data_IF_174966470451
#
_entry.id   IF_174966470451
#
_cell.length_a   1.000
_cell.length_b   1.000
_cell.length_c   1.000
_cell.angle_alpha   90.00
_cell.angle_beta   90.00
_cell.angle_gamma   90.00
#
_symmetry.space_group_name_H-M   'P 1'
#
loop_
_entity.id
_entity.type
_entity.pdbx_description
1 polymer ?
#
# COMPACT_ATOMS: atom_id res chain seq x y z
N UNK A 1 7.09 15.00 -21.84
CA UNK A 1 7.38 14.14 -20.24
C UNK A 1 7.29 12.67 -20.56
N UNK A 2 8.80 12.60 -19.71
CA UNK A 2 8.86 10.77 -19.94
C UNK A 2 8.01 10.22 -19.03
N UNK A 3 7.52 9.16 -19.82
CA UNK A 3 6.14 8.25 -18.92
C UNK A 3 6.99 7.79 -17.50
N UNK A 4 6.18 7.88 -16.53
CA UNK A 4 6.85 7.14 -15.53
C UNK A 4 7.28 6.13 -15.32
N UNK A 5 6.52 5.09 -16.30
CA UNK A 5 6.63 4.09 -16.20
C UNK A 5 7.87 3.44 -17.03
N UNK A 6 8.73 4.38 -17.67
CA UNK A 6 9.86 4.11 -18.87
C UNK A 6 10.69 4.94 -17.75
N UNK A 7 10.61 6.07 -16.54
CA UNK A 7 11.73 6.39 -15.84
C UNK A 7 11.94 5.12 -14.86
N UNK A 8 10.66 4.35 -14.32
CA UNK A 8 11.16 3.36 -13.67
C UNK A 8 12.14 2.49 -14.01
N UNK A 9 11.48 1.67 -15.28
CA UNK A 9 12.65 0.60 -15.97
C UNK A 9 13.86 1.53 -16.06
N UNK A 10 14.32 2.59 -16.60
CA UNK A 10 15.58 3.08 -16.69
C UNK A 10 16.27 2.73 -15.12
N UNK A 11 15.74 3.29 -14.35
CA UNK A 11 15.73 3.22 -12.66
C UNK A 11 16.18 2.04 -12.22
N UNK A 12 15.56 0.79 -12.85
CA UNK A 12 15.91 -0.35 -12.42
C UNK A 12 16.77 -1.01 -13.66
N UNK A 13 17.22 -0.46 -14.93
CA UNK A 13 18.20 -0.95 -15.11
C UNK A 13 19.40 -0.91 -14.98
N UNK A 14 19.64 0.67 -13.91
CA UNK A 14 20.71 1.24 -13.43
C UNK A 14 21.36 0.23 -12.01
N UNK A 15 19.89 -0.30 -11.61
CA UNK A 15 19.86 -1.08 -10.48
C UNK A 15 20.73 -2.00 -10.69
N UNK A 16 19.94 -2.56 -11.98
CA UNK A 16 20.57 -4.25 -12.14
C UNK A 16 21.80 -4.27 -12.66
N UNK A 17 22.15 -3.05 -13.03
CA UNK A 17 23.80 -2.99 -14.08
C UNK A 17 24.71 -2.77 -12.42
N UNK A 18 24.42 -2.32 -11.05
CA UNK A 18 25.24 -2.18 -10.63
C UNK A 18 25.15 -3.67 -9.54
N UNK A 19 24.32 -4.41 -9.43
CA UNK A 19 24.18 -5.05 -9.04
C UNK A 19 24.93 -6.36 -9.99
N UNK A 20 25.31 -6.12 -11.08
CA UNK A 20 26.46 -7.42 -11.90
C UNK A 20 27.44 -6.90 -11.93
N UNK A 21 27.79 -5.15 -11.77
CA UNK A 21 28.99 -4.89 -11.04
C UNK A 21 29.32 -5.42 -10.02
N UNK A 22 28.97 -5.65 -8.54
CA UNK A 22 29.18 -6.17 -7.45
C UNK A 22 29.64 -7.70 -7.82
N UNK A 23 28.39 -8.15 -8.77
CA UNK A 23 28.88 -9.57 -9.02
C UNK A 23 30.26 -9.59 -9.46
N UNK A 24 30.42 -9.35 -10.46
CA UNK A 24 32.03 -9.36 -11.36
C UNK A 24 32.77 -8.61 -10.15
N UNK A 25 32.98 -8.04 -9.41
CA UNK A 25 34.22 -7.36 -8.11
C UNK A 25 33.86 -8.46 -7.66
N UNK A 26 32.60 -9.19 -7.04
CA UNK A 26 32.45 -10.73 -5.99
C UNK A 26 33.62 -11.71 -6.89
N UNK A 27 33.41 -11.99 -7.89
CA UNK A 27 33.98 -13.24 -8.78
C UNK A 27 35.99 -12.92 -8.77
N UNK A 28 35.44 -11.47 -9.54
CA UNK A 28 37.56 -10.95 -9.24
C UNK A 28 38.50 -11.28 -8.23
N UNK A 29 37.76 -11.04 -7.30
CA UNK A 29 38.10 -10.89 -5.76
C UNK A 29 37.76 -12.30 -5.30
N UNK A 30 37.18 -13.25 -5.39
CA UNK A 30 37.50 -14.80 -4.95
C UNK A 30 38.63 -15.39 -6.72
N UNK A 31 38.53 -14.73 -7.35
CA UNK A 31 39.47 -15.75 -8.84
C UNK A 31 41.12 -15.01 -8.44
N UNK A 32 41.00 -13.78 -7.72
CA UNK A 32 42.42 -12.80 -7.67
C UNK A 32 42.59 -12.63 -6.62
N UNK A 33 42.36 -13.16 -5.42
CA UNK A 33 42.77 -12.86 -4.19
C UNK A 33 43.78 -11.77 -4.03
N UNK A 34 43.21 -10.46 -2.69
CA UNK A 34 44.63 -9.50 -3.24
C UNK A 34 45.67 -10.08 -2.39
N UNK A 35 46.71 -9.64 -2.77
CA UNK A 35 48.28 -10.22 -1.65
C UNK A 35 48.53 -9.64 -0.78
N UNK A 36 47.56 -7.59 -0.56
CA UNK A 36 48.08 -7.38 0.82
C UNK A 36 46.85 -7.18 1.74
N UNK A 37 46.75 -6.95 3.09
CA UNK A 37 45.47 -6.66 3.72
C UNK A 37 45.50 -5.26 3.10
N UNK A 38 45.79 -4.34 2.89
CA UNK A 38 45.38 -3.27 2.41
C UNK A 38 44.73 -2.86 0.78
N UNK A 39 45.11 -4.04 0.30
CA UNK A 39 44.86 -4.50 -1.10
C UNK A 39 43.16 -4.88 -1.08
N UNK A 40 42.82 -5.93 -0.17
CA UNK A 40 41.70 -6.31 0.31
C UNK A 40 40.60 -5.69 0.81
N UNK A 41 41.21 -4.43 2.07
CA UNK A 41 40.39 -3.38 2.35
C UNK A 41 39.76 -2.48 1.28
N UNK A 42 40.92 -1.65 0.13
CA UNK A 42 40.16 -1.21 -0.85
C UNK A 42 39.01 -1.69 -1.53
N UNK A 43 39.43 -3.13 -1.70
CA UNK A 43 38.69 -4.10 -2.92
C UNK A 43 37.00 -4.02 -2.22
N UNK A 44 37.24 -4.10 -0.56
CA UNK A 44 35.92 -4.25 0.19
C UNK A 44 35.24 -3.16 0.36
N UNK A 45 35.69 -2.27 0.21
CA UNK A 45 35.36 -0.77 0.47
C UNK A 45 34.68 -0.23 -0.53
N UNK A 46 35.25 -0.60 -1.70
CA UNK A 46 34.26 -0.12 -3.31
C UNK A 46 33.20 -0.80 -3.22
N UNK A 47 33.16 -2.26 -2.98
CA UNK A 47 32.21 -3.44 -3.27
C UNK A 47 31.44 -2.52 -2.02
N UNK A 48 31.42 -2.38 -0.61
CA UNK A 48 30.43 -1.54 0.04
C UNK A 48 29.98 -0.36 -0.59
N UNK A 49 30.55 0.43 -0.77
CA UNK A 49 29.83 1.56 -1.72
C UNK A 49 29.16 1.34 -2.34
N UNK A 50 29.24 0.48 -3.53
CA UNK A 50 28.79 -0.15 -4.85
C UNK A 50 27.33 -0.56 -3.87
N UNK A 51 27.34 -1.61 -2.87
CA UNK A 51 25.96 -2.45 -1.89
C UNK A 51 25.13 -1.48 -1.31
N UNK A 52 25.53 0.10 -0.89
CA UNK A 52 24.93 0.93 -0.57
C UNK A 52 24.18 1.64 -1.74
N UNK A 53 25.01 2.34 -2.24
CA UNK A 53 24.60 2.98 -3.48
C UNK A 53 22.87 2.27 -4.35
N UNK A 54 23.35 0.59 -4.18
CA UNK A 54 22.26 -0.51 -5.16
C UNK A 54 21.47 -0.86 -3.74
N UNK A 55 21.13 -0.57 -2.48
CA UNK A 55 19.99 -0.12 -1.56
C UNK A 55 19.00 0.65 -2.16
N UNK A 56 20.19 1.62 -1.70
CA UNK A 56 19.27 3.04 -1.55
C UNK A 56 18.67 3.33 -3.29
N UNK A 57 18.86 2.69 -4.12
CA UNK A 57 18.24 2.74 -5.88
C UNK A 57 16.96 1.61 -5.37
N UNK A 58 17.22 0.66 -5.22
CA UNK A 58 15.61 -0.26 -4.79
C UNK A 58 15.18 0.54 -3.18
N UNK A 59 15.32 1.37 -3.17
CA UNK A 59 14.27 2.11 -1.88
C UNK A 59 13.39 2.98 -2.64
N UNK A 60 14.32 3.78 -3.59
CA UNK A 60 13.46 4.65 -4.44
C UNK A 60 12.57 4.35 -5.66
N UNK A 61 13.17 3.07 -6.19
CA UNK A 61 12.23 1.98 -6.49
C UNK A 61 10.74 1.68 -6.17
N UNK A 62 10.84 1.19 -4.93
CA UNK A 62 9.93 0.65 -3.98
C UNK A 62 9.32 1.81 -3.65
N UNK A 63 9.77 3.65 -3.52
CA UNK A 63 8.81 4.34 -3.02
C UNK A 63 8.09 4.80 -4.78
N UNK A 64 8.53 4.74 -5.89
CA UNK A 64 8.15 5.02 -6.89
C UNK A 64 7.20 4.34 -7.23
N UNK A 65 7.38 2.78 -6.77
CA UNK A 65 6.14 2.26 -7.36
C UNK A 65 4.94 2.18 -5.94
N UNK A 66 5.16 2.56 -4.71
CA UNK A 66 4.21 2.71 -3.39
C UNK A 66 3.63 4.20 -4.10
N UNK A 67 4.09 5.29 -4.87
CA UNK A 67 3.64 6.63 -4.70
C UNK A 67 2.75 6.79 -6.41
N UNK A 68 2.49 5.47 -7.26
CA UNK A 68 1.98 4.53 -8.26
C UNK A 68 0.57 5.43 -8.16
N UNK A 69 -0.39 5.85 -8.82
CA UNK A 69 -1.71 6.65 -8.53
C UNK A 69 -2.49 5.05 -8.50
N UNK A 70 -3.72 4.93 -7.67
CA UNK A 70 -4.38 3.97 -7.26
C UNK A 70 -5.34 3.67 -8.58
N UNK A 71 -5.65 4.25 -9.27
CA UNK A 71 -6.39 4.42 -10.50
C UNK A 71 -5.43 3.50 -11.72
N UNK A 72 -4.12 4.06 -11.83
CA UNK A 72 -3.22 2.64 -12.94
C UNK A 72 -3.10 1.51 -11.97
N UNK A 73 -3.16 1.50 -10.49
CA UNK A 73 -2.55 0.39 -9.67
C UNK A 73 -3.77 -1.05 -10.46
N UNK A 74 -5.41 -0.21 -10.41
CA UNK A 74 -6.59 -1.53 -10.45
C UNK A 74 -6.36 -1.70 -11.85
N UNK A 75 -6.30 -0.77 -12.88
CA UNK A 75 -6.07 -1.65 -14.50
C UNK A 75 -4.79 -2.35 -15.13
N UNK A 76 -3.75 -2.00 -14.28
CA UNK A 76 -2.46 -3.15 -14.16
C UNK A 76 -1.60 -3.89 -13.22
N UNK A 77 -2.81 -4.80 -12.75
CA UNK A 77 -2.20 -5.53 -11.46
C UNK A 77 -1.07 -6.48 -11.75
N UNK A 78 -1.23 -6.99 -13.21
CA UNK A 78 -0.23 -8.05 -13.51
C UNK A 78 0.89 -7.54 -13.91
N UNK A 79 1.28 -6.50 -14.30
CA UNK A 79 2.72 -5.27 -14.30
C UNK A 79 3.16 -4.99 -13.28
N UNK A 80 2.13 -4.82 -12.87
CA UNK A 80 2.32 -4.03 -10.66
C UNK A 80 3.42 -5.30 -10.17
N UNK A 81 2.49 -6.11 -10.31
CA UNK A 81 3.06 -7.66 -9.24
C UNK A 81 4.31 -7.56 -10.06
N UNK A 82 4.59 -7.81 -11.42
CA UNK A 82 5.73 -8.40 -12.46
C UNK A 82 6.95 -7.17 -11.65
N UNK A 83 6.76 -6.00 -11.59
CA UNK A 83 7.72 -5.22 -10.87
C UNK A 83 8.11 -5.25 -9.56
N UNK A 84 7.06 -5.72 -9.09
CA UNK A 84 7.38 -6.22 -7.64
C UNK A 84 8.26 -7.36 -7.34
N UNK A 85 7.99 -8.41 -8.46
CA UNK A 85 8.59 -9.65 -7.93
C UNK A 85 10.03 -9.20 -8.87
N UNK A 86 10.38 -8.44 -9.96
CA UNK A 86 11.78 -8.04 -10.15
C UNK A 86 12.56 -7.31 -9.09
N UNK A 87 12.09 -6.46 -8.26
CA UNK A 87 12.19 -5.98 -7.16
C UNK A 87 12.46 -6.58 -6.17
N UNK A 88 11.84 -7.57 -5.89
CA UNK A 88 12.26 -8.32 -4.63
C UNK A 88 13.34 -9.44 -5.46
N UNK A 89 13.55 -9.60 -6.29
CA UNK A 89 14.93 -10.21 -7.03
C UNK A 89 16.17 -9.75 -6.72
N UNK A 90 15.86 -8.08 -7.03
CA UNK A 90 17.39 -8.01 -6.74
C UNK A 90 17.22 -7.76 -5.32
N UNK A 91 16.60 -7.00 -4.38
CA UNK A 91 16.88 -7.32 -3.05
C UNK A 91 17.55 -8.39 -2.84
N UNK A 92 17.07 -9.63 -3.00
CA UNK A 92 17.49 -10.81 -2.88
C UNK A 92 18.73 -11.05 -2.77
N UNK A 93 19.44 -10.68 -4.49
CA UNK A 93 20.52 -10.41 -4.87
C UNK A 93 22.02 -9.53 -3.76
N UNK A 94 21.01 -8.13 -3.13
CA UNK A 94 21.76 -7.22 -2.83
C UNK A 94 22.16 -7.97 -1.41
N UNK A 95 20.98 -8.38 -0.70
CA UNK A 95 21.16 -9.37 0.96
C UNK A 95 22.33 -10.54 0.69
N UNK A 96 22.25 -11.24 -0.50
CA UNK A 96 23.16 -12.44 -0.70
C UNK A 96 24.66 -11.64 -0.84
N UNK A 97 25.01 -10.51 -1.77
CA UNK A 97 26.08 -10.14 -1.91
C UNK A 97 26.79 -9.35 -0.62
N UNK A 98 25.67 -8.72 0.17
CA UNK A 98 26.08 -7.57 0.92
C UNK A 98 26.20 -8.92 2.56
N UNK A 99 25.72 -10.07 2.77
CA UNK A 99 26.06 -10.98 3.40
C UNK A 99 27.64 -11.59 3.05
N UNK A 100 27.90 -11.63 2.08
CA UNK A 100 28.95 -12.74 1.53
C UNK A 100 30.27 -10.90 1.70
N UNK A 101 30.03 -10.07 1.41
CA UNK A 101 30.48 -9.04 1.75
C UNK A 101 31.16 -8.72 3.32
N UNK A 102 29.68 -8.54 4.76
CA UNK A 102 30.08 -8.50 6.10
C UNK A 102 31.03 -9.23 6.59
N UNK A 103 30.63 -11.31 5.65
CA UNK A 103 31.40 -12.02 5.89
C UNK A 103 33.12 -11.68 5.89
N UNK A 104 33.62 -11.60 4.69
CA UNK A 104 34.49 -10.51 4.48
C UNK A 104 35.51 -9.77 5.18
N UNK A 105 34.58 -8.69 5.00
CA UNK A 105 35.12 -7.37 6.15
C UNK A 105 35.59 -8.31 7.71
N UNK A 106 34.65 -8.74 8.07
CA UNK A 106 34.73 -9.40 9.52
C UNK A 106 36.06 -10.22 10.06
N UNK A 107 36.56 -11.00 8.33
CA UNK A 107 37.34 -12.02 8.48
C UNK A 107 39.05 -10.86 8.36
N UNK A 108 38.37 -9.91 7.63
CA UNK A 108 40.16 -8.97 7.63
C UNK A 108 39.97 -8.12 8.67
N UNK A 109 39.19 -7.80 9.58
CA UNK A 109 39.14 -7.20 10.77
C UNK A 109 39.94 -7.86 12.08
N UNK A 110 39.64 -9.28 11.53
CA UNK A 110 40.02 -10.51 12.96
C UNK A 110 41.84 -10.70 12.53
N UNK A 111 42.36 -10.26 11.29
CA UNK A 111 43.37 -10.76 11.10
C UNK A 111 44.55 -9.50 11.14
N UNK A 112 44.22 -8.30 11.02
CA UNK A 112 44.47 -6.70 11.77
C UNK A 112 45.07 -7.12 12.47
N UNK A 113 43.61 -7.15 13.58
CA UNK A 113 44.45 -7.23 14.89
C UNK A 113 45.77 -8.24 15.62
N UNK A 114 45.72 -8.83 14.36
CA UNK A 114 47.09 -9.91 14.63
C UNK A 114 48.26 -9.05 14.04
N UNK A 115 48.47 -8.54 13.43
CA UNK A 115 49.25 -7.86 12.22
C UNK A 115 49.88 -6.41 12.69
N UNK A 116 48.91 -5.63 13.32
CA UNK A 116 49.73 -3.99 13.83
C UNK A 116 49.30 -2.97 15.06
N UNK A 117 50.44 -3.42 16.16
CA UNK A 117 50.13 -1.65 16.96
C UNK A 117 50.93 -0.71 15.96
N UNK A 118 51.70 -1.02 14.86
CA UNK A 118 52.56 -0.11 13.62
C UNK A 118 51.69 0.73 12.84
N UNK A 119 50.59 -0.04 11.98
CA UNK A 119 50.14 0.40 10.94
C UNK A 119 48.46 1.51 11.18
N UNK A 120 48.13 1.77 12.33
CA UNK A 120 47.38 2.45 12.95
C UNK A 120 47.55 4.24 12.25
N UNK A 121 49.04 4.48 12.15
CA UNK A 121 49.15 5.39 11.08
C UNK A 121 49.20 6.12 9.86
N UNK A 122 49.10 5.05 9.35
CA UNK A 122 49.41 4.97 7.59
C UNK A 122 47.92 4.61 7.60
N UNK A 123 47.00 4.16 8.65
CA UNK A 123 45.23 3.53 8.56
C UNK A 123 45.07 5.27 8.19
N UNK A 124 44.84 6.01 9.44
CA UNK A 124 44.48 7.15 9.56
C UNK A 124 44.63 8.47 8.10
N UNK A 125 45.30 8.26 7.54
CA UNK A 125 45.91 9.23 6.55
C UNK A 125 44.67 8.63 5.05
N UNK A 126 44.51 6.82 5.25
CA UNK A 126 43.60 6.53 3.98
C UNK A 126 42.36 6.90 4.00
N UNK A 127 42.15 6.51 5.64
CA UNK A 127 40.74 6.65 5.91
C UNK A 127 39.80 8.09 5.27
N UNK A 128 40.80 9.36 5.61
CA UNK A 128 40.30 10.77 5.59
C UNK A 128 40.12 11.07 4.28
N UNK A 129 40.89 10.54 3.15
CA UNK A 129 40.85 10.59 1.95
C UNK A 129 39.08 9.59 1.36
N UNK A 130 38.88 8.45 1.84
CA UNK A 130 37.63 8.17 1.47
C UNK A 130 37.10 8.36 1.82
N UNK A 131 36.40 9.06 3.14
CA UNK A 131 35.78 10.09 3.70
C UNK A 131 35.09 11.01 3.03
N UNK A 132 35.86 11.80 1.90
CA UNK A 132 35.94 13.09 1.38
C UNK A 132 34.54 12.52 0.47
N UNK A 133 34.83 11.66 -0.52
CA UNK A 133 34.10 10.79 -1.63
C UNK A 133 32.89 10.08 -1.08
N UNK A 134 32.85 10.17 0.08
CA UNK A 134 31.69 9.53 1.16
C UNK A 134 30.55 11.00 1.03
N UNK A 135 30.82 11.62 1.19
CA UNK A 135 30.37 12.99 1.63
C UNK A 135 30.11 13.68 0.62
N UNK A 136 30.78 14.10 -0.48
CA UNK A 136 30.15 14.34 -2.31
C UNK A 136 28.36 13.45 -1.85
N UNK A 137 28.44 11.95 -2.23
CA UNK A 137 27.89 11.27 -2.33
C UNK A 137 26.38 11.04 -1.69
N UNK A 138 26.71 10.99 -0.12
CA UNK A 138 25.59 11.40 1.06
C UNK A 138 25.31 12.55 0.93
N UNK A 139 25.51 13.64 0.56
CA UNK A 139 25.11 14.81 -0.16
C UNK A 139 23.77 14.63 -1.08
N UNK A 140 24.25 13.92 -2.02
CA UNK A 140 23.59 13.38 -2.98
C UNK A 140 22.29 12.77 -2.65
N UNK A 141 22.71 11.56 -1.79
CA UNK A 141 21.62 10.74 -0.89
C UNK A 141 20.55 11.19 -0.20
N UNK A 142 21.11 12.33 0.68
CA UNK A 142 20.52 13.36 1.79
C UNK A 142 19.92 13.94 0.49
N UNK A 143 20.16 14.50 -0.31
CA UNK A 143 19.45 15.14 -1.39
C UNK A 143 17.60 14.64 -1.83
N UNK A 144 17.90 13.10 -2.25
CA UNK A 144 17.19 12.72 -2.56
C UNK A 144 16.48 12.51 -0.87
N UNK A 145 16.88 11.45 -0.33
CA UNK A 145 16.46 11.17 0.82
C UNK A 145 15.22 12.66 1.32
N UNK A 146 15.40 13.87 1.26
CA UNK A 146 14.65 14.72 1.52
C UNK A 146 13.73 15.14 0.38
N UNK A 147 14.19 14.95 -1.01
CA UNK A 147 13.22 14.96 -1.97
C UNK A 147 12.11 14.00 -2.07
N UNK A 148 12.17 12.95 -1.41
CA UNK A 148 11.33 11.74 -1.19
C UNK A 148 10.56 11.89 -0.29
N UNK A 149 11.47 12.48 1.22
CA UNK A 149 10.19 12.96 2.26
C UNK A 149 9.30 14.04 2.30
N UNK A 150 10.17 15.08 1.23
CA UNK A 150 8.96 16.61 0.92
C UNK A 150 7.72 16.04 -0.12
N UNK A 151 7.96 14.57 -0.86
CA UNK A 151 7.06 14.17 -1.69
C UNK A 151 6.16 13.30 -1.37
N UNK A 152 6.43 12.47 0.04
CA UNK A 152 5.78 11.94 0.66
C UNK A 152 4.86 13.16 1.72
N UNK A 153 5.21 13.65 1.94
CA UNK A 153 4.82 14.87 3.04
C UNK A 153 3.47 15.74 2.39
N UNK A 154 3.62 15.90 0.63
CA UNK A 154 2.76 16.63 -0.17
C UNK A 154 1.66 15.37 -0.19
N UNK A 155 2.32 14.47 -0.83
CA UNK A 155 1.16 13.03 -0.67
C UNK A 155 0.05 12.95 0.46
N UNK A 156 0.94 13.32 2.01
CA UNK A 156 -0.08 12.77 2.86
C UNK A 156 -0.87 14.05 3.14
N UNK A 157 -0.47 15.29 3.11
CA UNK A 157 -1.53 16.34 3.00
C UNK A 157 -2.33 16.10 1.94
N UNK A 158 -2.26 16.01 0.83
CA UNK A 158 -3.20 15.59 -0.43
C UNK A 158 -4.29 14.44 0.09
N UNK A 159 -3.53 13.55 0.64
CA UNK A 159 -4.58 12.12 1.15
C UNK A 159 -5.41 12.80 2.64
N UNK A 160 -4.72 13.74 3.15
CA UNK A 160 -5.76 14.70 4.14
C UNK A 160 -6.34 15.67 3.54
N UNK A 161 -6.54 16.10 2.56
CA UNK A 161 -7.12 16.77 1.97
C UNK A 161 -8.12 15.85 1.17
N UNK A 162 -7.82 14.89 0.73
CA UNK A 162 -9.12 14.17 -0.09
C UNK A 162 -9.96 13.45 0.68
N UNK A 163 -9.57 13.36 2.04
CA UNK A 163 -10.24 12.36 2.81
C UNK A 163 -10.99 13.31 3.51
N UNK A 164 -10.83 14.62 4.05
CA UNK A 164 -11.40 15.76 4.52
C UNK A 164 -12.52 16.33 3.11
N UNK A 165 -12.14 15.93 2.34
CA UNK A 165 -13.16 16.14 1.26
C UNK A 165 -14.57 14.91 1.54
N UNK A 166 -14.12 13.95 1.64
CA UNK A 166 -14.31 12.95 1.13
C UNK A 166 -15.23 12.24 2.52
N UNK A 167 -14.77 12.76 3.47
CA UNK A 167 -16.20 13.40 4.73
C UNK A 167 -17.12 14.17 4.76
N UNK A 168 -16.53 15.16 4.20
CA UNK A 168 -17.33 16.21 4.43
C UNK A 168 -19.00 15.85 2.77
N UNK A 169 -18.35 15.42 1.58
CA UNK A 169 -19.41 14.57 1.24
C UNK A 169 -19.94 13.42 1.58
N UNK A 170 -19.91 12.31 2.19
CA UNK A 170 -20.61 11.82 3.05
C UNK A 170 -21.46 12.07 4.17
N UNK A 171 -20.94 13.05 5.14
CA UNK A 171 -21.83 13.26 5.54
C UNK A 171 -22.65 14.14 5.03
N UNK A 172 -22.70 15.31 4.25
CA UNK A 172 -23.22 15.54 3.45
C UNK A 172 -24.80 14.72 2.63
N UNK A 173 -24.23 13.90 2.28
CA UNK A 173 -24.96 12.84 1.14
C UNK A 173 -26.15 12.24 2.27
N UNK A 174 -25.43 11.73 3.39
CA UNK A 174 -25.97 11.38 4.70
C UNK A 174 -26.92 12.33 5.21
N UNK A 175 -26.71 13.50 5.38
CA UNK A 175 -28.02 14.43 5.89
C UNK A 175 -29.19 14.57 5.14
N UNK A 176 -28.31 14.80 3.98
CA UNK A 176 -29.71 15.18 2.81
C UNK A 176 -30.46 14.05 2.39
N UNK A 177 -30.09 12.81 2.26
CA UNK A 177 -30.72 11.38 2.43
C UNK A 177 -31.66 11.16 3.58
N UNK A 178 -31.24 11.50 4.27
CA UNK A 178 -31.96 11.41 6.21
C UNK A 178 -33.08 12.55 5.93
N UNK A 179 -32.87 13.59 5.39
CA UNK A 179 -33.92 14.94 5.48
C UNK A 179 -35.45 14.83 4.17
N UNK A 180 -34.44 14.05 3.49
CA UNK A 180 -35.38 13.51 1.95
C UNK A 180 -36.28 12.31 2.81
N UNK A 181 -35.66 11.64 3.57
CA UNK A 181 -36.70 10.02 4.12
C UNK A 181 -37.48 10.76 4.71
N UNK A 182 -37.14 11.81 5.77
CA UNK A 182 -38.42 12.42 6.72
C UNK A 182 -39.23 13.08 6.06
N UNK A 183 -38.72 14.02 5.13
CA UNK A 183 -39.57 15.25 4.60
C UNK A 183 -40.77 13.91 3.69
N UNK A 184 -39.97 12.88 2.97
CA UNK A 184 -40.86 12.15 2.49
C UNK A 184 -42.13 11.71 3.56
N UNK A 185 -41.89 10.78 4.88
CA UNK A 185 -42.63 10.49 5.81
C UNK A 185 -43.42 11.24 6.60
N UNK A 186 -43.23 12.93 6.33
CA UNK A 186 -43.67 13.65 7.04
C UNK A 186 -45.27 14.04 5.92
N UNK A 187 -45.05 13.92 4.63
CA UNK A 187 -45.67 14.30 3.19
C UNK A 187 -46.74 12.52 3.41
N UNK A 188 -46.02 11.70 3.69
CA UNK A 188 -46.98 10.59 3.67
C UNK A 188 -48.17 10.37 5.18
N UNK A 189 -47.57 10.54 6.20
CA UNK A 189 -47.80 10.78 7.61
C UNK A 189 -49.29 12.02 7.07
N UNK A 190 -49.07 13.13 6.52
CA UNK A 190 -50.15 14.34 6.14
C UNK A 190 -51.16 13.45 5.10
N UNK A 191 -50.64 12.62 4.27
CA UNK A 191 -51.68 12.48 3.29
C UNK A 191 -52.24 10.88 3.55
N UNK A 192 -52.30 10.33 5.08
CA UNK A 192 -52.83 9.54 5.66
C UNK A 192 -54.26 9.96 6.74
N UNK A 193 -54.02 11.16 6.89
CA UNK A 193 -54.85 11.76 7.78
C UNK A 193 -56.10 12.47 6.93
N UNK A 194 -55.81 13.29 5.92
CA UNK A 194 -56.63 13.84 4.73
C UNK A 194 -57.43 12.98 4.11
N UNK A 195 -57.39 11.64 3.49
CA UNK A 195 -57.78 10.69 2.67
C UNK A 195 -59.09 10.53 3.85
N UNK A 196 -59.88 11.09 4.24
CA UNK A 196 -60.81 9.75 5.21
C UNK A 196 -61.98 10.27 4.05
N UNK A 197 -61.95 9.22 3.42
CA UNK A 197 -63.06 8.68 2.70
C UNK A 197 -63.28 7.17 2.42
N UNK A 198 -63.26 6.45 3.53
CA UNK A 198 -63.14 5.24 4.07
C UNK A 198 -64.21 4.90 4.63
N UNK A 199 -64.95 5.56 5.20
CA UNK A 199 -66.54 5.22 5.69
C UNK A 199 -67.73 4.59 5.70
N UNK A 200 -67.63 3.83 4.62
CA UNK A 200 -68.69 2.80 3.94
C UNK A 200 -68.02 1.68 3.68
N UNK A 201 -66.77 1.08 3.87
CA UNK A 201 -66.48 -0.39 3.77
C UNK A 201 -66.85 -1.08 4.88
N UNK A 202 -66.64 -0.49 6.23
CA UNK A 202 -66.93 -1.33 7.57
C UNK A 202 -68.19 -1.51 7.51
N UNK A 203 -68.90 -0.73 7.74
CA UNK A 203 -70.49 -1.14 7.85
C UNK A 203 -71.62 -2.20 6.86
N UNK A 204 -70.68 -2.43 5.11
CA UNK A 204 -71.16 -3.21 4.87
C UNK A 204 -70.85 -4.82 4.84
N UNK A 205 -69.04 -4.68 5.36
CA UNK A 205 -68.97 -5.89 5.65
C UNK A 205 -69.31 -6.53 7.15
N UNK A 206 -69.77 -5.47 7.71
CA UNK A 206 -70.44 -6.17 9.44
C UNK A 206 -72.09 -6.69 8.48
N UNK A 207 -72.54 -6.14 7.41
CA UNK A 207 -74.04 -6.45 7.14
C UNK A 207 -73.85 -7.78 6.87
N UNK A 208 -72.99 -8.34 5.90
CA UNK A 208 -72.40 -9.62 5.04
C UNK A 208 -72.53 -10.68 6.23
N UNK A 209 -71.92 -10.09 7.04
CA UNK A 209 -71.38 -11.33 8.26
C UNK A 209 -72.51 -11.52 9.13
N UNK A 210 -73.85 -10.51 9.44
CA UNK A 210 -75.06 -10.58 10.08
C UNK A 210 -75.86 -11.45 9.21
N UNK A 211 -75.48 -11.85 7.57
CA UNK A 211 -76.87 -12.28 7.08
C UNK A 211 -76.13 -13.84 6.99
N UNK A 212 -74.93 -13.88 6.83
CA UNK A 212 -74.31 -15.55 7.27
C UNK A 212 -75.18 -15.87 8.52
N UNK A 213 -74.98 -15.61 9.47
CA UNK A 213 -75.07 -15.71 10.75
C UNK A 213 -76.84 -16.01 10.61
N UNK A 214 -77.52 -15.17 10.14
CA UNK A 214 -78.61 -15.80 10.30
C UNK A 214 -78.95 -16.72 9.28
N UNK A 215 -78.58 -16.61 7.87
CA UNK A 215 -78.58 -18.03 7.20
C UNK A 215 -77.77 -19.06 8.05
N UNK A 216 -77.50 -19.25 8.50
CA UNK A 216 -76.72 -20.41 9.49
C UNK A 216 -77.74 -20.82 10.78
N UNK A 217 -78.12 -19.89 11.12
CA UNK A 217 -79.51 -20.04 12.37
C UNK A 217 -80.36 -20.66 11.85
N UNK A 218 -81.36 -19.98 10.56
CA UNK A 218 -82.07 -20.23 9.30
C UNK A 218 -82.01 -21.96 9.60
N UNK A 219 -80.84 -22.30 8.86
CA UNK A 219 -80.19 -23.59 8.50
C UNK A 219 -80.17 -24.52 9.60
N UNK A 220 -79.53 -23.98 10.38
CA UNK A 220 -79.87 -24.85 12.26
C UNK A 220 -80.96 -25.51 12.55
N UNK A 221 -81.92 -24.26 12.74
CA UNK A 221 -83.11 -24.52 13.38
C UNK A 221 -83.93 -25.57 12.21
N UNK A 222 -83.83 -25.39 10.58
CA UNK A 222 -84.63 -26.55 9.90
C UNK A 222 -83.96 -27.66 9.82
N UNK A 223 -82.88 -27.94 10.00
CA UNK A 223 -82.45 -29.61 10.92
C UNK A 223 -82.71 -29.20 11.96
N UNK A 224 -82.91 -29.11 13.13
CA UNK A 224 -83.36 -29.11 14.38
C UNK A 224 -84.73 -29.83 14.36
N UNK A 225 -85.62 -29.02 13.58
CA UNK A 225 -87.17 -29.57 13.19
C UNK A 225 -87.24 -30.72 12.21
N UNK A 226 -86.36 -31.01 11.50
CA UNK A 226 -86.57 -32.30 10.95
C UNK A 226 -85.73 -33.22 11.74
N UNK A 227 -85.29 -33.07 12.70
CA UNK A 227 -84.81 -34.28 14.07
C UNK A 227 -85.92 -34.45 15.45
N UNK A 228 -86.53 -33.77 15.16
CA UNK A 228 -87.99 -33.62 16.01
C UNK A 228 -88.92 -34.07 15.97
N UNK A 229 -89.54 -34.78 14.43
CA UNK A 229 -90.78 -35.18 13.78
C UNK A 229 -90.29 -36.81 13.60
#
# INVERSE_FOLDING_TARGET
MANPAELWMKEYEEASRITEEVHKMLSEYRSNPPSSVSETRKHLSSMHRSITILDFRLEKLEADLSGMPKKFIWFRKKEMSKRMEMLSNLRERERQMASVLNMWYAATDQEELIESSQGIINLQGEIMQEQDVVLDRLEEMVLITKNFALAINEELNMHTRLMDRTDEHGIGTLDSRRLRVQKRLETLNQRNIVGRSSMCLLPVLAIVILVLIAWMLAKYLKRRLQTSS
#
